data_IF_707521872052
#
_entry.id   IF_707521872052
#
_cell.length_a   1.000
_cell.length_b   1.000
_cell.length_c   1.000
_cell.angle_alpha   90.00
_cell.angle_beta   90.00
_cell.angle_gamma   90.00
#
_symmetry.space_group_name_H-M   'P 1'
#
loop_
_entity.id
_entity.type
_entity.pdbx_description
1 polymer ?
#
# COMPACT_ATOMS: atom_id res chain seq x y z
N UNK A 1 1.44 29.37 13.15
CA UNK A 1 0.09 29.72 12.76
C UNK A 1 -1.11 28.91 12.50
N UNK A 2 -1.93 29.58 12.77
CA UNK A 2 -3.25 28.72 12.41
C UNK A 2 -3.33 28.95 10.94
N UNK A 3 -3.76 27.49 10.14
CA UNK A 3 -3.96 27.65 8.65
C UNK A 3 -5.31 27.75 8.22
N UNK A 4 -5.66 29.16 7.88
CA UNK A 4 -7.40 29.46 8.04
C UNK A 4 -7.59 28.65 6.29
N UNK A 5 -6.52 28.30 5.52
CA UNK A 5 -6.83 27.43 4.24
C UNK A 5 -7.74 26.62 4.42
N UNK A 6 -7.27 25.83 5.95
CA UNK A 6 -8.10 24.29 6.20
C UNK A 6 -9.75 24.23 5.99
N UNK A 7 -10.09 25.81 5.81
CA UNK A 7 -11.77 26.15 5.54
C UNK A 7 -12.13 25.59 4.19
N UNK A 8 -10.93 25.70 3.22
CA UNK A 8 -11.47 25.82 1.80
C UNK A 8 -11.33 24.70 1.24
N UNK A 9 -10.14 23.75 1.42
CA UNK A 9 -9.70 22.70 1.25
C UNK A 9 -10.45 21.57 2.29
N UNK A 10 -10.92 21.92 3.00
CA UNK A 10 -11.39 20.66 4.29
C UNK A 10 -10.68 19.06 4.68
N UNK A 11 -9.27 19.70 4.49
CA UNK A 11 -8.67 18.27 4.97
C UNK A 11 -8.69 18.05 6.43
N UNK A 12 -9.01 17.02 7.41
CA UNK A 12 -8.81 17.05 8.61
C UNK A 12 -6.98 16.76 8.79
N UNK A 13 -6.78 17.90 9.96
CA UNK A 13 -5.75 17.43 10.64
C UNK A 13 -4.68 16.52 10.21
N UNK A 14 -5.26 15.20 10.88
CA UNK A 14 -4.50 13.92 10.78
C UNK A 14 -4.18 13.42 9.76
N UNK A 15 -5.35 14.05 8.33
CA UNK A 15 -5.13 13.64 6.96
C UNK A 15 -4.13 14.35 6.52
N UNK A 16 -3.87 15.94 6.98
CA UNK A 16 -3.04 16.58 6.45
C UNK A 16 -1.53 16.72 6.91
N UNK A 17 -1.29 16.19 7.99
CA UNK A 17 -0.02 15.56 8.43
C UNK A 17 0.58 14.19 7.69
N UNK A 18 -0.39 13.23 7.04
CA UNK A 18 -0.12 12.29 6.67
C UNK A 18 0.68 12.59 5.01
N UNK A 19 -0.63 13.19 4.44
CA UNK A 19 -0.53 13.80 3.06
C UNK A 19 0.78 14.42 2.78
N UNK A 20 1.36 15.43 3.66
CA UNK A 20 2.66 16.55 3.92
C UNK A 20 3.96 15.38 4.17
N UNK A 21 4.19 14.33 5.07
CA UNK A 21 4.72 13.59 5.05
C UNK A 21 5.04 12.58 3.77
N UNK A 22 3.55 11.85 2.98
CA UNK A 22 4.19 11.13 2.13
C UNK A 22 4.50 12.17 0.45
N UNK A 23 3.91 13.36 0.76
CA UNK A 23 4.93 14.25 -0.26
C UNK A 23 6.09 14.99 0.13
N UNK A 24 6.65 14.61 1.58
CA UNK A 24 7.82 14.66 1.69
C UNK A 24 8.51 13.44 1.21
N UNK A 25 8.16 12.46 1.50
CA UNK A 25 8.83 11.21 1.06
C UNK A 25 9.21 10.64 -0.30
N UNK A 26 8.28 11.44 -1.19
CA UNK A 26 8.21 11.23 -2.46
C UNK A 26 8.81 12.49 -3.41
N UNK A 27 9.63 13.45 -2.56
CA UNK A 27 10.25 14.43 -3.00
C UNK A 27 9.25 15.80 -3.49
N UNK A 28 7.72 15.60 -3.44
CA UNK A 28 7.00 16.78 -4.17
C UNK A 28 6.29 17.94 -2.89
N UNK A 29 7.05 17.48 -1.35
CA UNK A 29 6.53 18.68 -0.49
C UNK A 29 6.08 20.43 -1.69
N UNK A 30 7.04 20.71 -2.76
CA UNK A 30 7.07 21.84 -3.15
C UNK A 30 5.72 22.10 -3.85
N UNK A 31 4.96 21.25 -4.29
CA UNK A 31 3.85 21.20 -5.03
C UNK A 31 2.59 20.89 -3.88
N UNK A 32 2.83 21.03 -2.33
CA UNK A 32 1.44 20.61 -1.79
C UNK A 32 0.73 22.20 -1.78
N UNK A 33 0.97 23.25 -1.97
CA UNK A 33 0.00 24.56 -2.09
C UNK A 33 -0.55 24.13 -3.31
N UNK A 34 -0.31 24.17 -4.60
CA UNK A 34 -1.13 22.88 -5.45
C UNK A 34 -2.10 22.19 -5.43
N UNK A 35 -1.43 21.36 -4.18
CA UNK A 35 -2.30 20.21 -4.64
C UNK A 35 -3.49 20.49 -3.17
N UNK A 36 -3.05 21.29 -2.49
CA UNK A 36 -4.71 22.13 -1.65
C UNK A 36 -5.68 22.43 -2.57
N UNK A 37 -4.90 23.32 -3.36
CA UNK A 37 -5.73 24.07 -4.21
C UNK A 37 -6.62 23.84 -5.03
N UNK A 38 -6.03 22.27 -5.74
CA UNK A 38 -6.44 20.88 -6.90
C UNK A 38 -7.96 20.34 -5.71
N UNK A 39 -7.58 20.45 -4.82
CA UNK A 39 -8.41 19.77 -3.66
C UNK A 39 -9.06 20.44 -3.20
N UNK A 40 -9.59 21.65 -3.46
CA UNK A 40 -10.90 22.65 -2.80
C UNK A 40 -11.52 22.86 -4.27
N UNK A 41 -10.87 22.86 -5.25
CA UNK A 41 -11.79 22.47 -6.57
C UNK A 41 -12.30 21.21 -7.38
N UNK A 42 -11.72 20.59 -6.79
CA UNK A 42 -12.09 19.46 -6.69
C UNK A 42 -13.79 19.02 -5.84
N UNK A 43 -13.41 18.98 -4.60
CA UNK A 43 -14.52 19.54 -4.07
C UNK A 43 -15.88 20.29 -4.38
N UNK A 44 -15.69 21.52 -4.84
CA UNK A 44 -16.73 21.84 -5.27
C UNK A 44 -17.05 21.16 -6.98
N UNK A 45 -16.30 20.30 -7.80
CA UNK A 45 -17.15 20.44 -9.21
C UNK A 45 -17.78 18.65 -8.70
N UNK A 46 -16.61 17.91 -7.89
CA UNK A 46 -17.18 16.43 -7.43
C UNK A 46 -18.77 16.82 -6.28
N UNK A 47 -18.86 17.86 -5.85
CA UNK A 47 -19.64 17.87 -4.60
C UNK A 47 -19.68 17.14 -3.43
N UNK A 48 -18.16 16.36 -3.11
CA UNK A 48 -18.10 15.95 -2.26
C UNK A 48 -17.38 16.41 -0.70
N UNK A 49 -17.96 16.30 0.07
CA UNK A 49 -16.82 16.58 0.98
C UNK A 49 -16.51 15.23 2.17
N UNK A 50 -15.12 16.00 1.86
CA UNK A 50 -14.43 14.50 2.58
C UNK A 50 -14.27 14.69 3.86
N UNK A 51 -15.07 13.16 4.26
CA UNK A 51 -14.95 13.23 5.75
C UNK A 51 -14.03 11.88 6.23
N UNK A 52 -13.46 11.65 7.38
CA UNK A 52 -12.54 10.96 7.47
C UNK A 52 -13.46 9.15 7.32
N UNK A 53 -13.15 8.11 6.98
CA UNK A 53 -11.81 7.57 6.33
C UNK A 53 -11.88 8.32 4.75
N UNK A 54 -12.47 8.75 4.08
CA UNK A 54 -12.72 8.62 2.45
C UNK A 54 -12.15 10.10 2.25
N UNK A 55 -11.38 10.70 3.09
CA UNK A 55 -10.48 11.77 2.83
C UNK A 55 -9.01 11.87 1.86
N UNK A 56 -8.59 10.49 1.90
CA UNK A 56 -7.41 9.94 0.95
C UNK A 56 -8.11 10.03 -0.63
N UNK A 57 -9.21 9.50 -0.75
CA UNK A 57 -9.73 9.77 -2.14
C UNK A 57 -9.11 10.70 -3.04
N UNK A 58 -9.80 11.89 -2.89
CA UNK A 58 -9.90 13.06 -3.46
C UNK A 58 -8.10 13.55 -2.84
N UNK A 59 -7.85 13.54 -1.94
CA UNK A 59 -6.32 13.63 -1.77
C UNK A 59 -4.96 13.05 -2.89
N UNK A 60 -5.18 11.48 -2.96
CA UNK A 60 -4.56 10.94 -3.71
C UNK A 60 -4.58 11.00 -5.55
N UNK A 61 -6.26 11.73 -5.72
CA UNK A 61 -6.32 12.04 -7.13
C UNK A 61 -6.00 13.69 -7.19
N UNK A 62 -5.45 14.47 -5.84
CA UNK A 62 -4.76 15.64 -6.19
C UNK A 62 -3.89 15.52 -6.28
N UNK A 63 -3.06 14.85 -5.57
CA UNK A 63 -1.51 14.53 -5.47
C UNK A 63 -1.37 13.82 -7.28
N UNK A 64 -2.04 12.90 -7.40
CA UNK A 64 -1.79 12.80 -8.80
C UNK A 64 -1.62 13.16 -9.95
N UNK A 65 -3.30 13.86 -9.90
CA UNK A 65 -3.04 15.07 -11.39
C UNK A 65 -1.87 16.66 -11.14
N UNK A 66 -2.04 16.90 -10.12
CA UNK A 66 -0.37 18.19 -9.60
C UNK A 66 0.89 17.42 -9.82
N UNK A 67 1.03 16.06 -9.95
CA UNK A 67 2.43 15.50 -9.84
C UNK A 67 2.74 15.00 -11.79
N UNK A 68 1.25 14.80 -12.11
CA UNK A 68 1.09 14.10 -13.37
C UNK A 68 1.29 15.41 -14.27
N UNK A 69 0.75 16.73 -13.74
CA UNK A 69 1.29 17.79 -14.73
C UNK A 69 2.22 18.55 -14.84
N UNK A 70 3.00 18.25 -13.54
CA UNK A 70 4.88 18.24 -13.30
C UNK A 70 5.57 17.65 -13.80
N UNK A 71 5.18 16.50 -14.06
CA UNK A 71 6.10 16.05 -15.03
C UNK A 71 5.79 15.89 -16.23
N UNK A 72 4.78 16.61 -16.93
CA UNK A 72 4.50 16.78 -18.48
C UNK A 72 5.22 18.31 -18.57
N UNK A 73 5.13 19.19 -17.98
CA UNK A 73 5.60 20.32 -18.21
C UNK A 73 6.29 21.23 -17.10
N UNK A 74 6.35 20.90 -15.71
CA UNK A 74 6.65 21.76 -14.56
C UNK A 74 5.67 22.43 -13.83
N UNK A 75 6.16 23.59 -13.60
CA UNK A 75 5.43 24.26 -12.95
C UNK A 75 4.01 25.22 -13.63
N UNK A 76 4.61 25.28 -15.19
CA UNK A 76 3.98 25.80 -16.05
C UNK A 76 3.08 24.95 -16.51
N UNK A 77 2.75 23.85 -16.69
CA UNK A 77 1.59 22.93 -16.78
C UNK A 77 0.68 22.84 -15.51
N UNK A 78 1.35 23.23 -14.14
CA UNK A 78 0.63 22.70 -12.64
C UNK A 78 -0.43 24.02 -12.76
N UNK A 79 0.30 25.33 -12.82
CA UNK A 79 -0.64 26.40 -12.93
C UNK A 79 -1.33 26.48 -14.09
N UNK A 80 -1.27 25.99 -15.16
CA UNK A 80 -2.61 25.76 -16.68
C UNK A 80 -3.51 24.86 -15.78
N UNK A 81 -3.06 23.64 -15.23
CA UNK A 81 -4.11 22.97 -14.97
C UNK A 81 -4.55 23.61 -13.99
N UNK A 82 -4.60 24.21 -12.72
CA UNK A 82 -5.17 24.92 -11.81
C UNK A 82 -5.93 26.11 -12.28
N UNK A 83 -5.61 27.03 -13.51
CA UNK A 83 -6.44 28.08 -14.09
C UNK A 83 -7.89 27.74 -14.58
N UNK A 84 -7.58 26.02 -15.83
CA UNK A 84 -9.00 25.43 -15.70
C UNK A 84 -9.47 24.78 -14.90
N UNK A 85 -9.33 24.46 -13.55
CA UNK A 85 -9.91 23.89 -12.68
C UNK A 85 -11.05 25.35 -12.41
N UNK A 86 -10.07 26.55 -11.84
CA UNK A 86 -10.61 27.06 -11.17
C UNK A 86 -12.14 27.77 -12.20
N UNK A 87 -11.25 28.44 -13.61
CA UNK A 87 -12.54 28.94 -14.57
C UNK A 87 -13.48 27.83 -14.63
N UNK A 88 -13.81 26.45 -14.69
CA UNK A 88 -14.73 25.76 -14.73
C UNK A 88 -15.47 24.65 -13.31
N UNK A 89 -15.06 25.83 -12.33
CA UNK A 89 -16.17 25.67 -11.46
C UNK A 89 -16.24 27.39 -11.01
N UNK A 90 -16.24 28.34 -11.20
CA UNK A 90 -16.55 30.10 -11.36
C UNK A 90 -17.36 30.03 -12.15
N UNK A 91 -17.29 29.91 -13.57
CA UNK A 91 -17.76 30.14 -14.84
C UNK A 91 -18.85 28.92 -15.17
N UNK A 92 -20.32 29.28 -15.63
CA UNK A 92 -21.32 28.38 -15.77
C UNK A 92 -20.85 27.98 -17.66
N UNK A 93 -20.96 26.74 -17.53
CA UNK A 93 -20.68 25.52 -18.60
C UNK A 93 -21.52 26.43 -20.05
N UNK A 94 -22.64 27.70 -20.19
CA UNK A 94 -23.08 27.86 -21.48
C UNK A 94 -21.73 29.17 -21.84
N UNK A 95 -21.01 29.93 -20.47
CA UNK A 95 -20.37 30.98 -20.61
C UNK A 95 -18.63 30.30 -21.03
N UNK A 96 -18.33 29.44 -20.93
CA UNK A 96 -17.12 28.50 -20.99
C UNK A 96 -16.49 29.10 -22.29
N UNK A 97 -15.37 28.57 -22.69
CA UNK A 97 -14.55 29.23 -23.84
C UNK A 97 -14.68 27.53 -24.67
N UNK A 98 -14.89 27.63 -26.10
CA UNK A 98 -14.20 26.35 -26.67
C UNK A 98 -12.45 25.53 -26.12
N UNK A 99 -11.70 26.07 -25.62
CA UNK A 99 -10.53 25.72 -25.23
C UNK A 99 -10.64 25.26 -23.73
N UNK A 100 -11.06 26.54 -23.07
CA UNK A 100 -11.45 25.75 -21.99
C UNK A 100 -12.19 24.29 -21.66
N UNK A 101 -13.26 24.17 -22.36
CA UNK A 101 -13.91 22.89 -22.52
C UNK A 101 -13.30 22.14 -23.16
N UNK A 102 -12.26 21.76 -24.15
CA UNK A 102 -11.39 21.06 -24.45
C UNK A 102 -10.01 20.77 -23.33
N UNK A 103 -9.56 21.78 -22.34
CA UNK A 103 -8.74 21.36 -21.25
C UNK A 103 -9.06 20.81 -19.92
N UNK A 104 -10.74 21.15 -19.76
CA UNK A 104 -11.13 20.42 -18.53
C UNK A 104 -10.97 19.02 -18.60
N UNK A 105 -11.22 18.44 -20.03
CA UNK A 105 -11.15 17.04 -19.77
C UNK A 105 -9.53 16.45 -19.73
N UNK A 106 -8.52 17.26 -19.13
CA UNK A 106 -7.16 16.87 -18.80
C UNK A 106 -7.45 16.81 -17.39
N UNK A 107 -8.40 17.56 -16.36
CA UNK A 107 -8.10 17.47 -15.01
C UNK A 107 -8.09 16.58 -14.34
N UNK A 108 -8.59 15.02 -14.55
CA UNK A 108 -8.84 14.35 -13.95
C UNK A 108 -8.01 12.59 -14.91
N UNK A 109 -7.38 13.43 -15.81
CA UNK A 109 -7.14 12.12 -16.35
C UNK A 109 -6.20 11.02 -15.80
N UNK A 110 -4.85 11.73 -14.72
CA UNK A 110 -4.20 10.85 -13.77
C UNK A 110 -4.67 10.14 -12.48
N UNK A 111 -6.40 10.58 -12.44
CA UNK A 111 -6.73 10.47 -11.09
C UNK A 111 -7.14 8.44 -11.06
N UNK A 112 -6.98 7.84 -9.48
CA UNK A 112 -6.47 6.47 -9.28
C UNK A 112 -8.17 5.80 -9.65
N UNK A 113 -8.12 4.41 -9.25
CA UNK A 113 -9.06 3.43 -9.50
C UNK A 113 -10.32 4.11 -8.38
N UNK A 114 -9.62 4.31 -7.14
CA UNK A 114 -10.92 4.59 -6.41
C UNK A 114 -11.06 6.29 -6.53
N UNK A 115 -11.15 6.87 -6.94
CA UNK A 115 -11.65 8.21 -7.45
C UNK A 115 -12.74 8.04 -8.86
N UNK A 116 -12.45 6.92 -9.56
CA UNK A 116 -13.39 6.41 -10.83
C UNK A 116 -14.66 5.46 -10.01
N UNK A 117 -14.12 4.36 -8.75
CA UNK A 117 -15.11 4.07 -8.10
C UNK A 117 -16.29 4.90 -7.19
N UNK A 118 -15.52 6.34 -6.77
CA UNK A 118 -16.50 7.65 -5.94
C UNK A 118 -17.35 7.54 -7.03
N UNK A 119 -16.83 8.30 -8.29
CA UNK A 119 -17.63 8.73 -9.18
C UNK A 119 -18.96 7.95 -9.74
N UNK A 120 -18.56 6.54 -9.56
CA UNK A 120 -19.48 5.75 -9.95
C UNK A 120 -20.69 5.46 -8.81
N UNK A 121 -20.45 5.87 -7.73
CA UNK A 121 -21.36 5.63 -6.72
C UNK A 121 -20.83 4.30 -5.57
N UNK A 122 -19.85 3.91 -6.27
CA UNK A 122 -19.24 2.54 -5.32
C UNK A 122 -19.30 2.66 -3.79
N UNK A 123 -18.85 3.73 -3.68
CA UNK A 123 -19.02 3.97 -1.85
C UNK A 123 -20.34 4.59 -1.29
N UNK A 124 -20.93 4.73 -2.10
CA UNK A 124 -22.45 5.01 -1.61
C UNK A 124 -23.14 6.68 -2.55
N UNK A 125 -24.13 6.95 -2.72
CA UNK A 125 -24.28 7.48 -3.47
C UNK A 125 -23.85 8.73 -2.50
N UNK A 126 -23.20 10.33 -4.02
CA UNK A 126 -23.24 11.10 -3.25
C UNK A 126 -23.72 12.17 -2.75
N UNK A 127 -23.46 12.74 -1.84
CA UNK A 127 -24.49 14.12 -1.24
C UNK A 127 -25.20 14.82 -2.03
N UNK A 128 -24.65 15.10 -2.81
CA UNK A 128 -25.62 16.40 -3.73
C UNK A 128 -25.33 15.62 -4.95
N UNK A 129 -25.84 14.64 -5.25
CA UNK A 129 -25.83 13.94 -6.88
C UNK A 129 -24.50 13.80 -7.63
N UNK A 130 -24.51 13.37 -8.24
CA UNK A 130 -23.75 13.32 -9.44
C UNK A 130 -23.34 13.87 -10.21
N UNK A 131 -21.58 14.43 -10.43
CA UNK A 131 -21.16 15.83 -11.13
C UNK A 131 -21.53 15.78 -12.79
N UNK A 132 -21.21 16.69 -13.17
CA UNK A 132 -21.45 16.88 -14.54
C UNK A 132 -20.82 15.75 -15.40
N UNK A 133 -21.53 15.45 -16.56
CA UNK A 133 -20.65 14.38 -17.40
C UNK A 133 -19.40 14.41 -18.27
N UNK A 134 -18.98 15.69 -18.34
CA UNK A 134 -16.97 16.29 -18.19
C UNK A 134 -16.51 15.62 -17.33
N UNK A 135 -16.98 15.32 -16.25
CA UNK A 135 -16.12 15.15 -15.22
C UNK A 135 -15.89 13.01 -15.59
N UNK A 136 -17.05 12.89 -16.02
CA UNK A 136 -16.57 11.33 -16.30
C UNK A 136 -15.58 11.46 -17.61
N UNK A 137 -15.60 12.15 -18.70
CA UNK A 137 -15.30 12.13 -19.49
C UNK A 137 -13.52 12.33 -19.60
N UNK A 138 -13.32 13.37 -18.34
CA UNK A 138 -12.09 13.84 -17.72
C UNK A 138 -11.32 12.35 -17.35
N UNK A 139 -12.59 11.51 -16.46
CA UNK A 139 -11.76 10.30 -15.83
C UNK A 139 -11.61 8.68 -16.01
N UNK A 140 -12.57 9.00 -17.06
CA UNK A 140 -12.74 7.65 -17.62
C UNK A 140 -12.32 7.73 -19.53
N UNK A 141 -11.77 9.00 -19.92
CA UNK A 141 -11.72 9.11 -21.27
C UNK A 141 -12.64 8.66 -22.31
N UNK A 142 -12.41 7.73 -23.04
CA UNK A 142 -13.51 6.90 -23.93
C UNK A 142 -14.52 6.18 -23.35
N UNK A 143 -13.99 5.63 -22.66
CA UNK A 143 -15.28 4.67 -22.01
C UNK A 143 -16.22 5.69 -21.12
N UNK A 144 -16.35 6.43 -20.80
CA UNK A 144 -16.97 7.80 -20.04
C UNK A 144 -18.63 7.75 -20.18
N UNK A 145 -19.57 7.24 -21.73
CA UNK A 145 -20.89 7.22 -21.60
C UNK A 145 -21.07 5.65 -20.72
N UNK A 146 -20.22 4.61 -21.21
CA UNK A 146 -20.39 3.14 -20.41
C UNK A 146 -20.20 3.27 -18.70
N UNK A 147 -19.04 4.15 -18.44
CA UNK A 147 -18.53 4.82 -16.80
C UNK A 147 -20.25 5.33 -16.47
N UNK A 148 -20.90 6.48 -16.83
CA UNK A 148 -22.12 6.98 -16.90
C UNK A 148 -23.66 5.91 -16.30
N UNK A 149 -23.29 5.20 -17.59
CA UNK A 149 -24.61 3.78 -17.98
C UNK A 149 -24.21 3.00 -16.46
N UNK A 150 -23.45 2.88 -15.92
CA UNK A 150 -22.77 1.82 -14.74
C UNK A 150 -22.74 2.27 -13.48
N UNK A 151 -23.44 3.52 -13.07
CA UNK A 151 -23.54 4.51 -11.90
C UNK A 151 -24.23 3.72 -11.23
N UNK A 152 -23.84 3.64 -9.85
CA UNK A 152 -25.01 3.03 -8.59
C UNK A 152 -25.36 3.89 -8.05
N UNK A 153 -26.49 3.83 -7.64
CA UNK A 153 -26.80 5.31 -6.50
C UNK A 153 -27.73 3.95 -4.79
N UNK A 154 -27.05 2.43 -5.14
CA UNK A 154 -27.59 1.65 -4.02
C UNK A 154 -26.57 1.75 -3.35
N UNK A 155 -26.85 1.93 -2.00
CA UNK A 155 -25.77 1.73 -0.72
C UNK A 155 -25.35 0.68 -0.88
N UNK A 156 -23.51 0.78 -0.20
CA UNK A 156 -22.62 -0.38 -0.55
C UNK A 156 -23.13 -1.58 0.89
N UNK A 157 -24.47 -1.08 1.70
CA UNK A 157 -24.15 -1.68 2.37
C UNK A 157 -25.80 -3.08 1.97
N UNK A 158 -26.10 -2.82 1.17
CA UNK A 158 -27.50 -3.02 0.21
C UNK A 158 -27.13 -4.27 -0.90
N UNK A 159 -25.91 -4.13 -1.29
CA UNK A 159 -25.18 -4.25 -2.70
C UNK A 159 -23.98 -5.29 -1.99
N UNK A 160 -23.45 -5.40 -0.53
CA UNK A 160 -23.16 -6.41 0.08
C UNK A 160 -23.58 -8.02 -0.09
N UNK A 161 -22.89 -8.93 -0.09
CA UNK A 161 -23.67 -10.25 -0.25
C UNK A 161 -23.60 -10.60 1.08
N UNK A 162 -24.61 -10.80 1.84
CA UNK A 162 -24.84 -11.73 2.94
C UNK A 162 -23.66 -12.54 3.90
N UNK A 163 -23.60 -11.76 4.70
CA UNK A 163 -21.85 -12.65 5.47
C UNK A 163 -22.75 -13.97 6.15
N UNK A 164 -22.11 -15.53 5.67
CA UNK A 164 -22.16 -16.64 6.11
C UNK A 164 -21.31 -16.82 7.47
N UNK A 165 -21.93 -16.12 8.81
CA UNK A 165 -21.67 -16.28 9.84
C UNK A 165 -20.92 -17.69 10.43
N UNK A 166 -21.60 -18.48 9.78
CA UNK A 166 -21.47 -19.79 10.28
C UNK A 166 -20.72 -20.48 9.57
N UNK A 167 -19.84 -20.53 8.86
CA UNK A 167 -19.43 -20.89 7.61
C UNK A 167 -17.84 -19.83 8.12
N UNK A 168 -18.04 -18.66 8.35
CA UNK A 168 -16.88 -17.96 8.99
C UNK A 168 -16.27 -18.35 10.35
N UNK A 169 -17.78 -18.46 11.16
CA UNK A 169 -17.00 -19.28 12.74
C UNK A 169 -16.58 -20.50 12.64
N UNK A 170 -16.79 -21.32 11.56
CA UNK A 170 -16.23 -22.61 11.46
C UNK A 170 -14.89 -22.15 11.00
N UNK A 171 -14.47 -21.46 9.83
CA UNK A 171 -13.14 -21.04 9.46
C UNK A 171 -12.49 -20.45 10.17
N UNK A 172 -12.25 -19.50 11.23
CA UNK A 172 -11.71 -18.96 12.33
C UNK A 172 -11.58 -19.83 13.66
N UNK A 173 -12.58 -21.10 13.45
CA UNK A 173 -12.55 -22.17 14.79
C UNK A 173 -11.30 -23.23 14.11
N UNK A 174 -10.72 -23.38 12.50
CA UNK A 174 -10.34 -23.97 11.57
C UNK A 174 -8.71 -23.48 12.22
N UNK A 175 -8.33 -22.50 11.87
CA UNK A 175 -7.13 -21.19 12.33
C UNK A 175 -6.74 -21.81 13.70
N UNK A 176 -7.56 -21.21 14.61
CA UNK A 176 -7.19 -21.18 16.25
C UNK A 176 -7.08 -22.60 16.85
N UNK A 177 -7.60 -23.61 16.03
CA UNK A 177 -7.83 -24.75 16.64
C UNK A 177 -8.94 -24.72 17.63
N UNK A 178 -9.74 -24.17 18.36
CA UNK A 178 -10.61 -23.83 19.29
C UNK A 178 -11.84 -23.15 18.61
N UNK A 179 -13.00 -23.14 19.27
CA UNK A 179 -14.12 -22.08 19.12
C UNK A 179 -13.53 -20.65 19.45
N UNK A 180 -13.57 -19.50 18.97
CA UNK A 180 -13.21 -18.44 19.26
C UNK A 180 -14.51 -17.68 20.56
N UNK A 181 -13.73 -16.97 21.36
CA UNK A 181 -15.61 -16.30 21.90
C UNK A 181 -15.95 -15.05 21.00
N UNK A 182 -16.84 -14.42 21.68
CA UNK A 182 -18.21 -13.65 20.88
C UNK A 182 -17.52 -12.53 20.44
N UNK A 183 -15.95 -12.66 21.37
CA UNK A 183 -15.48 -11.16 21.28
C UNK A 183 -14.36 -11.27 20.37
N UNK A 184 -13.57 -12.01 20.05
CA UNK A 184 -12.57 -12.66 19.05
C UNK A 184 -13.17 -12.65 17.87
N UNK A 185 -14.58 -13.06 17.78
CA UNK A 185 -14.93 -14.07 16.25
C UNK A 185 -15.82 -12.30 15.77
N UNK A 186 -16.45 -11.18 16.82
CA UNK A 186 -16.06 -10.10 16.24
C UNK A 186 -15.00 -9.10 15.43
N UNK A 187 -14.09 -9.38 16.34
CA UNK A 187 -12.62 -9.06 15.84
C UNK A 187 -12.37 -9.49 14.60
N UNK A 188 -12.52 -10.94 14.71
CA UNK A 188 -11.74 -11.42 13.08
C UNK A 188 -13.19 -11.34 12.04
N UNK A 189 -14.28 -11.00 12.09
CA UNK A 189 -15.13 -10.47 10.98
C UNK A 189 -14.89 -9.06 10.56
N UNK A 190 -14.62 -8.31 11.38
CA UNK A 190 -13.68 -6.86 11.31
C UNK A 190 -12.65 -6.87 10.75
N UNK A 191 -11.31 -7.51 11.04
CA UNK A 191 -10.28 -7.58 11.20
C UNK A 191 -9.54 -8.68 11.03
N UNK A 192 -9.60 -9.94 9.94
CA UNK A 192 -9.05 -11.07 10.53
C UNK A 192 -8.12 -11.28 10.32
N UNK A 193 -6.86 -10.53 9.83
CA UNK A 193 -5.06 -11.47 9.72
C UNK A 193 -4.58 -10.36 11.07
N UNK A 194 -5.20 -9.47 11.79
CA UNK A 194 -5.11 -8.78 13.17
C UNK A 194 -5.41 -9.23 14.00
N UNK A 195 -6.68 -9.77 14.08
CA UNK A 195 -7.45 -10.59 15.23
C UNK A 195 -6.51 -11.95 15.26
N UNK A 196 -6.17 -12.55 14.11
CA UNK A 196 -5.57 -13.79 14.02
C UNK A 196 -4.64 -13.85 14.98
N UNK A 197 -3.35 -12.93 14.54
CA UNK A 197 -2.37 -12.76 14.93
C UNK A 197 -2.43 -12.64 16.44
N UNK A 198 -3.33 -11.53 17.03
CA UNK A 198 -3.39 -11.29 18.42
C UNK A 198 -3.93 -12.44 19.17
N UNK A 199 -5.24 -13.02 18.64
CA UNK A 199 -5.49 -14.33 19.45
C UNK A 199 -4.49 -14.99 19.51
N UNK A 200 -3.69 -15.48 18.41
CA UNK A 200 -2.28 -16.64 18.77
C UNK A 200 -1.18 -15.68 19.68
N UNK A 201 -1.33 -14.69 19.45
CA UNK A 201 0.29 -13.91 20.62
C UNK A 201 -0.65 -14.51 22.11
N UNK A 202 -1.95 -14.26 21.92
CA UNK A 202 -2.41 -14.40 23.41
C UNK A 202 -2.61 -15.64 23.74
N UNK A 203 -3.27 -16.53 22.74
CA UNK A 203 -3.02 -17.87 23.43
C UNK A 203 -1.36 -18.62 23.72
N UNK A 204 -0.08 -17.90 23.05
CA UNK A 204 1.00 -18.72 23.31
C UNK A 204 1.72 -17.95 24.70
N UNK A 205 1.09 -16.32 24.56
CA UNK A 205 1.93 -15.61 25.68
C UNK A 205 0.96 -14.91 26.58
N UNK A 206 -0.19 -15.25 26.83
CA UNK A 206 -1.22 -14.78 27.43
C UNK A 206 -1.64 -13.35 27.54
N UNK A 207 -2.27 -13.15 28.42
CA UNK A 207 -3.01 -11.48 27.59
C UNK A 207 -2.51 -10.81 28.29
N UNK A 208 -1.89 -9.91 27.53
CA UNK A 208 -0.74 -8.61 27.87
C UNK A 208 -1.42 -7.51 28.96
N UNK A 209 -3.10 -7.52 28.67
CA UNK A 209 -3.46 -6.92 29.69
C UNK A 209 -3.43 -6.95 31.09
N UNK A 210 -2.62 -7.86 31.49
CA UNK A 210 -2.58 -8.57 33.04
C UNK A 210 -0.89 -8.00 33.39
N UNK A 211 -0.38 -7.36 32.29
CA UNK A 211 1.10 -7.03 32.73
C UNK A 211 0.90 -4.89 32.65
N UNK A 212 1.64 -4.35 33.75
CA UNK A 212 1.48 -3.25 33.68
C UNK A 212 2.22 -2.62 32.58
N UNK A 213 1.79 -1.76 32.02
CA UNK A 213 1.79 -0.93 31.02
C UNK A 213 3.89 -0.73 31.14
N UNK A 214 4.41 -0.11 31.92
CA UNK A 214 6.07 0.34 31.67
C UNK A 214 6.26 -1.56 31.44
N UNK A 215 6.20 -2.42 31.78
CA UNK A 215 6.98 -3.63 32.11
C UNK A 215 6.34 -4.16 30.14
N UNK A 216 5.27 -3.82 29.57
CA UNK A 216 4.96 -3.98 28.65
C UNK A 216 5.42 -3.18 27.17
N UNK A 217 6.20 -1.86 27.63
CA UNK A 217 6.83 -1.13 27.09
C UNK A 217 8.20 -0.96 26.61
N UNK A 218 8.67 -1.09 28.04
CA UNK A 218 10.07 -1.25 28.44
C UNK A 218 10.47 -2.29 28.59
N UNK A 219 10.30 -3.32 28.97
CA UNK A 219 10.51 -5.03 29.46
C UNK A 219 11.03 -4.64 31.32
N UNK A 220 10.85 -5.77 31.29
CA UNK A 220 11.53 -5.89 32.78
C UNK A 220 13.10 -5.87 32.87
N UNK A 221 13.77 -5.00 33.71
CA UNK A 221 15.11 -5.34 34.24
C UNK A 221 15.67 -6.12 34.84
N UNK A 222 16.90 -7.05 34.55
CA UNK A 222 18.07 -7.61 35.97
C UNK A 222 17.55 -6.51 37.08
N UNK A 223 16.93 -7.68 38.10
CA UNK A 223 16.94 -6.27 39.76
C UNK A 223 15.49 -5.86 39.68
N UNK A 224 14.35 -5.98 39.06
CA UNK A 224 13.64 -5.82 38.96
C UNK A 224 12.37 -6.54 39.27
N UNK A 225 11.40 -6.50 40.09
CA UNK A 225 10.40 -7.62 40.24
C UNK A 225 9.03 -6.51 39.80
N UNK A 226 8.37 -8.19 39.57
CA UNK A 226 7.05 -8.27 39.02
C UNK A 226 5.84 -8.81 39.76
N UNK A 227 4.66 -8.23 40.73
CA UNK A 227 3.74 -9.02 40.97
C UNK A 227 2.29 -8.94 40.31
N UNK A 228 2.11 -9.69 40.00
CA UNK A 228 1.17 -10.26 39.05
C UNK A 228 0.19 -11.49 39.46
N UNK A 229 -1.60 -11.55 39.04
CA UNK A 229 -2.16 -12.66 39.26
C UNK A 229 -2.10 -14.14 38.06
N UNK A 230 -1.85 -15.35 38.36
CA UNK A 230 -2.04 -16.26 37.16
C UNK A 230 -4.06 -16.51 36.79
N UNK A 231 -4.29 -17.23 36.05
CA UNK A 231 -5.58 -17.38 35.35
C UNK A 231 -6.04 -17.94 36.07
N UNK A 232 -5.94 -18.23 37.61
CA UNK A 232 -6.82 -18.50 38.56
C UNK A 232 -6.79 -17.96 39.43
N UNK A 233 -5.90 -16.56 39.68
CA UNK A 233 -6.23 -14.97 40.29
C UNK A 233 -5.29 -15.43 41.15
N UNK A 234 -4.44 -16.71 41.38
CA UNK A 234 -3.51 -16.68 42.44
C UNK A 234 -2.57 -15.66 42.15
N UNK A 235 -2.05 -15.28 43.24
CA UNK A 235 -0.74 -13.70 43.10
C UNK A 235 0.23 -14.47 43.15
N UNK A 236 1.66 -13.89 42.08
CA UNK A 236 2.70 -14.09 42.07
C UNK A 236 3.89 -13.54 42.44
N UNK A 237 5.26 -13.45 42.58
CA UNK A 237 6.31 -12.57 42.86
C UNK A 237 6.97 -13.14 41.80
N UNK A 238 7.54 -11.92 41.25
CA UNK A 238 8.78 -12.38 39.93
C UNK A 238 9.81 -11.78 40.41
N UNK A 239 10.92 -11.91 40.07
CA UNK A 239 12.12 -11.06 40.35
C UNK A 239 12.88 -11.47 39.58
N UNK A 240 13.88 -10.57 38.45
CA UNK A 240 14.23 -10.29 37.20
C UNK A 240 15.50 -10.45 37.77
N UNK A 241 16.68 -11.95 37.83
CA UNK A 241 17.83 -11.84 38.03
C UNK A 241 18.66 -11.56 37.11
N UNK A 242 18.53 -11.72 35.49
CA UNK A 242 19.51 -11.70 34.62
C UNK A 242 19.10 -12.08 33.23
N UNK A 243 19.81 -11.21 32.28
CA UNK A 243 19.46 -12.10 30.47
C UNK A 243 20.96 -12.04 30.48
N UNK A 244 20.88 -13.17 29.32
CA UNK A 244 22.36 -13.39 28.74
C UNK A 244 22.39 -12.83 27.61
N UNK A 245 23.18 -12.50 27.04
CA UNK A 245 23.63 -12.05 25.87
C UNK A 245 22.82 -13.31 24.67
N UNK A 246 22.36 -12.92 23.41
CA UNK A 246 22.00 -13.45 22.57
C UNK A 246 23.23 -14.27 22.06
N UNK A 247 23.15 -16.18 22.13
CA UNK A 247 23.82 -16.95 21.15
C UNK A 247 23.90 -16.76 20.21
N UNK A 248 24.39 -17.67 19.05
CA UNK A 248 24.26 -17.38 17.67
C UNK A 248 22.55 -17.64 16.91
N UNK A 249 21.78 -18.34 17.41
CA UNK A 249 20.57 -18.86 17.40
C UNK A 249 19.43 -17.36 17.45
N UNK A 250 20.39 -16.10 18.34
CA UNK A 250 19.45 -15.37 18.76
C UNK A 250 18.41 -15.71 20.10
N UNK A 251 18.59 -17.01 20.79
CA UNK A 251 18.48 -16.96 22.10
C UNK A 251 19.10 -16.31 23.39
N UNK A 252 18.39 -15.77 24.21
CA UNK A 252 18.57 -15.39 25.05
C UNK A 252 18.34 -16.26 27.01
N UNK A 253 19.05 -16.56 27.70
CA UNK A 253 18.42 -17.35 28.98
C UNK A 253 18.27 -15.86 30.03
N UNK A 254 17.20 -15.98 30.04
CA UNK A 254 16.42 -15.37 31.18
C UNK A 254 16.44 -16.18 32.70
N UNK A 255 16.99 -15.74 33.64
CA UNK A 255 16.90 -15.77 34.93
C UNK A 255 16.10 -15.44 35.67
N UNK A 256 15.57 -15.94 36.68
CA UNK A 256 14.65 -14.97 37.20
C UNK A 256 14.02 -16.33 38.63
N UNK A 257 13.52 -15.18 39.73
CA UNK A 257 13.38 -15.90 40.57
C UNK A 257 11.61 -15.78 40.86
N UNK A 258 11.09 -17.09 41.08
CA UNK A 258 9.19 -16.90 41.27
C UNK A 258 8.78 -17.39 42.53
N UNK A 259 8.10 -16.82 43.10
CA UNK A 259 7.71 -17.37 44.39
C UNK A 259 8.60 -18.16 45.11
N UNK A 260 9.68 -17.37 45.36
CA UNK A 260 11.11 -17.99 46.02
C UNK A 260 12.18 -18.74 45.10
N UNK A 261 11.27 -19.23 44.40
CA UNK A 261 12.12 -20.89 42.93
C UNK A 261 12.82 -19.92 42.40
N UNK A 262 14.09 -20.58 42.31
CA UNK A 262 15.05 -19.89 41.04
C UNK A 262 14.61 -21.28 39.88
N UNK A 263 14.35 -20.08 39.27
CA UNK A 263 14.22 -20.36 37.58
C UNK A 263 14.58 -19.91 36.02
N UNK A 264 14.75 -20.56 35.02
CA UNK A 264 15.34 -20.25 33.92
C UNK A 264 14.56 -20.35 33.06
N UNK A 265 14.02 -19.59 31.80
CA UNK A 265 13.51 -19.88 30.48
C UNK A 265 14.63 -19.25 29.47
N UNK A 266 14.17 -20.11 27.89
CA UNK A 266 15.26 -19.53 26.92
C UNK A 266 14.21 -18.70 26.12
N UNK A 267 14.34 -17.61 25.91
CA UNK A 267 13.61 -16.38 24.80
C UNK A 267 14.14 -16.64 23.62
N UNK A 268 13.58 -16.73 22.64
CA UNK A 268 14.08 -16.26 20.94
C UNK A 268 13.62 -14.92 21.06
N UNK A 269 15.03 -13.59 20.99
CA UNK A 269 14.65 -12.24 20.83
C UNK A 269 14.64 -12.25 19.36
N UNK A 270 13.67 -11.49 19.22
CA UNK A 270 13.50 -11.25 17.91
C UNK A 270 14.64 -10.18 17.22
N UNK A 271 15.63 -10.64 16.57
CA UNK A 271 16.88 -10.04 16.06
C UNK A 271 16.48 -8.68 16.14
N UNK A 272 17.33 -7.60 16.52
CA UNK A 272 17.29 -5.90 16.33
C UNK A 272 17.45 -6.21 15.26
N UNK A 273 16.88 -4.78 14.38
CA UNK A 273 16.79 -4.85 13.50
C UNK A 273 17.92 -4.31 12.55
N UNK A 274 18.99 -4.56 13.09
CA UNK A 274 20.52 -3.66 12.81
C UNK A 274 21.73 -5.16 12.81
N UNK A 275 20.95 -6.35 12.57
CA UNK A 275 22.09 -7.66 12.08
C UNK A 275 21.19 -7.59 10.32
N UNK A 276 22.02 -7.56 9.52
CA UNK A 276 21.64 -7.76 8.46
C UNK A 276 20.90 -8.98 8.47
N UNK A 277 19.75 -8.80 8.36
CA UNK A 277 18.74 -10.23 7.66
C UNK A 277 18.96 -10.68 6.53
N UNK A 278 19.65 -12.01 6.77
CA UNK A 278 19.89 -13.26 5.95
C UNK A 278 19.32 -12.74 4.70
N UNK A 279 19.36 -12.33 3.64
CA UNK A 279 18.45 -11.69 2.34
C UNK A 279 17.87 -10.70 1.97
N UNK A 280 18.60 -9.56 2.60
CA UNK A 280 18.10 -8.23 2.18
C UNK A 280 19.27 -8.48 0.84
N UNK A 281 18.59 -8.58 -0.55
CA UNK A 281 19.74 -8.09 -1.68
C UNK A 281 19.20 -6.74 -1.61
N UNK A 282 19.77 -5.78 -1.74
CA UNK A 282 20.11 -4.27 -2.32
C UNK A 282 20.21 -4.55 -3.79
N UNK A 283 19.29 -3.73 -4.86
CA UNK A 283 19.85 -3.50 -6.15
C UNK A 283 20.98 -2.91 -5.90
N UNK A 284 21.62 -2.95 -7.25
CA UNK A 284 22.86 -2.72 -7.55
C UNK A 284 22.52 -1.33 -8.84
N UNK A 285 22.66 0.24 -7.94
CA UNK A 285 21.95 1.32 -8.72
C UNK A 285 22.95 1.45 -10.21
N UNK A 286 23.70 0.75 -10.47
CA UNK A 286 24.29 0.28 -12.15
C UNK A 286 23.94 -0.67 -13.18
N UNK A 287 23.46 -1.48 -12.55
CA UNK A 287 22.63 -2.52 -12.82
C UNK A 287 21.17 -1.91 -13.52
N UNK A 288 20.93 -1.64 -14.68
CA UNK A 288 19.24 -1.17 -15.35
C UNK A 288 18.53 -2.81 -15.28
N UNK A 289 18.85 -3.62 -15.04
CA UNK A 289 18.31 -5.17 -14.82
C UNK A 289 17.56 -4.86 -13.53
N UNK A 290 18.52 -4.60 -12.24
CA UNK A 290 17.94 -4.21 -10.83
C UNK A 290 16.62 -3.60 -10.86
N UNK A 291 15.77 -3.65 -10.39
CA UNK A 291 14.09 -2.91 -10.01
C UNK A 291 14.30 -3.44 -8.27
N UNK A 292 14.21 -1.94 -7.86
CA UNK A 292 14.27 -1.95 -6.26
C UNK A 292 13.36 -1.10 -6.22
N UNK A 293 12.68 -1.27 -4.84
CA UNK A 293 11.44 -0.23 -3.77
C UNK A 293 12.23 1.30 -3.41
N UNK A 294 11.48 2.17 -4.90
CA UNK A 294 11.80 3.14 -4.54
C UNK A 294 11.41 3.91 -2.84
N UNK A 295 11.40 3.23 -1.80
CA UNK A 295 11.23 3.91 -0.57
C UNK A 295 10.69 2.63 0.04
N UNK A 296 11.07 2.91 1.49
CA UNK A 296 10.35 2.43 2.65
C UNK A 296 8.75 2.16 2.43
N UNK A 297 8.27 1.20 2.76
CA UNK A 297 6.39 0.59 2.92
C UNK A 297 6.28 -0.69 2.85
N UNK A 298 5.24 -0.96 1.84
CA UNK A 298 4.41 -2.41 1.84
C UNK A 298 4.60 -2.46 0.52
N UNK A 299 5.15 -3.97 0.27
CA UNK A 299 4.82 -4.33 -1.22
C UNK A 299 3.36 -4.79 -1.61
N UNK A 300 2.34 -4.12 -1.92
CA UNK A 300 0.59 -4.19 -2.28
C UNK A 300 0.30 -5.27 -3.12
N UNK A 301 0.98 -5.47 -4.30
CA UNK A 301 1.05 -6.57 -5.28
C UNK A 301 2.02 -6.36 -6.49
N UNK A 302 2.45 -7.64 -6.63
CA UNK A 302 3.45 -8.09 -7.62
C UNK A 302 2.89 -8.56 -8.65
N UNK A 303 2.65 -7.59 -9.94
CA UNK A 303 1.87 -8.30 -10.95
C UNK A 303 2.90 -8.90 -11.70
N UNK A 304 4.32 -9.32 -11.98
CA UNK A 304 4.63 -10.09 -12.87
C UNK A 304 5.80 -11.28 -11.72
N UNK A 305 5.86 -12.64 -12.94
CA UNK A 305 6.93 -13.73 -12.65
C UNK A 305 7.67 -14.14 -13.35
N UNK A 306 8.42 -14.34 -12.83
CA UNK A 306 9.68 -15.18 -13.41
C UNK A 306 8.90 -15.73 -14.51
N UNK A 307 10.07 -15.55 -16.08
CA UNK A 307 9.22 -16.23 -16.97
C UNK A 307 8.84 -14.79 -18.18
N UNK A 308 8.04 -13.79 -17.16
CA UNK A 308 7.32 -12.59 -18.36
C UNK A 308 8.33 -11.72 -18.65
N UNK A 309 7.75 -11.22 -20.33
CA UNK A 309 8.53 -10.30 -20.95
C UNK A 309 8.06 -9.41 -20.46
N UNK A 310 8.76 -7.97 -20.50
CA UNK A 310 8.29 -6.74 -19.95
C UNK A 310 8.83 -5.99 -20.60
N UNK A 311 7.96 -4.60 -21.16
CA UNK A 311 8.19 -3.76 -22.13
C UNK A 311 8.98 -2.35 -20.63
N UNK A 312 10.06 -1.40 -21.32
CA UNK A 312 10.36 -0.05 -20.58
C UNK A 312 8.85 1.13 -20.23
N UNK A 313 8.47 1.11 -19.05
CA UNK A 313 7.41 1.84 -18.98
C UNK A 313 6.19 0.69 -18.10
N UNK A 314 6.18 -0.51 -18.74
CA UNK A 314 5.54 -1.44 -17.83
C UNK A 314 5.28 -1.71 -16.62
N UNK A 315 4.00 -1.56 -16.05
CA UNK A 315 3.72 -1.77 -14.36
C UNK A 315 4.63 -3.13 -13.74
N UNK A 316 5.07 -2.98 -12.55
CA UNK A 316 6.27 -4.30 -12.19
C UNK A 316 4.97 -4.82 -10.95
N UNK A 317 5.10 -4.16 -10.17
CA UNK A 317 4.57 -4.10 -8.74
C UNK A 317 3.71 -2.61 -8.01
N UNK A 318 3.28 -2.86 -7.46
CA UNK A 318 2.58 -1.19 -6.43
C UNK A 318 3.37 -1.82 -4.65
N UNK A 319 3.93 0.04 -4.83
CA UNK A 319 4.44 -0.01 -3.24
C UNK A 319 3.57 0.97 -2.31
N UNK A 320 2.90 0.58 -1.00
CA UNK A 320 2.53 1.31 -0.85
C UNK A 320 2.92 2.01 0.90
N UNK A 321 3.61 3.21 0.12
CA UNK A 321 3.81 4.31 1.47
C UNK A 321 2.69 5.07 1.91
N UNK A 322 2.49 5.13 3.30
CA UNK A 322 1.52 5.94 3.90
C UNK A 322 0.46 6.04 3.34
N UNK A 323 -0.40 4.86 2.99
CA UNK A 323 -1.42 4.58 2.24
C UNK A 323 -1.51 5.51 0.64
N UNK A 324 -0.70 5.85 0.06
CA UNK A 324 -0.40 6.32 -1.50
C UNK A 324 0.42 5.06 -1.91
N UNK A 325 -0.83 4.78 -3.32
CA UNK A 325 0.17 3.39 -4.16
C UNK A 325 1.13 3.86 -4.81
N UNK A 326 1.98 3.52 -5.80
CA UNK A 326 3.90 3.95 -6.27
C UNK A 326 3.67 2.79 -7.04
N UNK A 327 3.35 2.96 -8.39
CA UNK A 327 3.86 2.07 -9.27
C UNK A 327 5.21 2.23 -9.55
N UNK A 328 5.96 0.86 -9.68
CA UNK A 328 7.50 0.94 -9.97
C UNK A 328 7.13 -0.01 -11.22
N UNK A 329 8.01 0.54 -12.46
CA UNK A 329 7.82 0.49 -13.89
C UNK A 329 8.91 -0.10 -14.27
N UNK A 330 9.19 -0.84 -15.54
CA UNK A 330 9.67 -1.59 -15.89
C UNK A 330 11.05 -0.66 -16.60
N UNK A 331 12.54 -0.51 -15.70
CA UNK A 331 13.38 0.65 -16.31
C UNK A 331 13.95 0.44 -18.40
N UNK A 332 13.83 -0.78 -18.19
CA UNK A 332 14.22 -1.65 -19.51
C UNK A 332 13.52 -2.70 -20.22
N UNK A 333 13.40 -2.49 -21.76
CA UNK A 333 12.84 -4.12 -21.83
C UNK A 333 13.76 -5.22 -21.54
N UNK A 334 12.64 -6.44 -21.26
CA UNK A 334 13.51 -7.66 -20.58
C UNK A 334 12.66 -8.50 -19.89
N UNK A 335 13.30 -9.83 -19.79
CA UNK A 335 12.70 -11.30 -19.52
C UNK A 335 12.81 -11.34 -17.62
N UNK A 336 11.81 -11.10 -17.18
CA UNK A 336 11.50 -11.18 -15.64
C UNK A 336 12.79 -12.50 -15.12
N UNK A 337 13.93 -12.14 -14.67
CA UNK A 337 14.31 -13.40 -14.57
C UNK A 337 14.26 -13.87 -12.52
N UNK A 338 13.87 -12.84 -11.95
CA UNK A 338 13.54 -13.42 -10.37
C UNK A 338 12.75 -12.47 -9.74
N UNK A 339 11.53 -13.03 -9.39
CA UNK A 339 10.81 -11.93 -8.32
C UNK A 339 11.54 -12.29 -6.64
N UNK A 340 11.67 -11.46 -5.85
CA UNK A 340 12.66 -12.02 -4.35
C UNK A 340 11.47 -11.54 -3.58
N UNK A 341 10.24 -11.10 -4.05
CA UNK A 341 9.32 -10.85 -2.80
C UNK A 341 8.18 -10.75 -3.62
N UNK A 342 6.97 -11.48 -3.36
CA UNK A 342 5.15 -11.55 -3.62
C UNK A 342 4.44 -11.14 -2.44
N UNK A 343 3.31 -9.97 -3.28
CA UNK A 343 2.42 -9.41 -2.42
C UNK A 343 1.33 -9.55 -3.11
N UNK A 344 0.22 -10.13 -2.72
CA UNK A 344 -1.08 -9.20 -3.20
C UNK A 344 -2.37 -9.48 -2.39
N UNK A 345 -2.54 -7.89 -2.32
CA UNK A 345 -3.57 -7.18 -1.28
C UNK A 345 -4.78 -7.19 -2.31
N UNK A 346 -4.84 -7.34 -3.24
CA UNK A 346 -6.22 -7.58 -3.59
C UNK A 346 -6.89 -8.63 -3.43
N UNK A 347 -6.23 -9.85 -4.06
CA UNK A 347 -7.03 -11.49 -3.53
C UNK A 347 -6.63 -11.46 -1.85
N UNK A 348 -5.21 -11.54 -1.43
CA UNK A 348 -5.62 -12.86 -0.38
C UNK A 348 -5.47 -11.39 1.16
N UNK A 349 -4.69 -10.23 0.96
CA UNK A 349 -5.06 -9.00 1.82
C UNK A 349 -3.33 -9.14 2.60
N UNK A 350 -2.68 -9.96 1.84
CA UNK A 350 -1.07 -9.81 2.06
C UNK A 350 -0.33 -8.98 1.62
N UNK A 351 0.31 -8.25 2.57
CA UNK A 351 1.19 -7.25 2.57
C UNK A 351 2.64 -7.91 3.11
N UNK A 352 3.77 -7.65 2.79
CA UNK A 352 5.21 -7.57 2.61
C UNK A 352 5.70 -6.01 2.19
N UNK A 353 6.27 -5.83 3.95
CA UNK A 353 7.33 -4.84 3.83
C UNK A 353 8.38 -4.99 3.44
N UNK A 354 8.64 -3.55 2.97
CA UNK A 354 9.86 -3.55 1.81
C UNK A 354 11.05 -2.16 1.52
N UNK A 355 12.05 -1.84 1.77
CA UNK A 355 13.25 -1.27 2.07
C UNK A 355 13.42 -0.34 0.89
N UNK A 356 13.69 1.40 1.24
CA UNK A 356 14.25 1.78 0.14
C UNK A 356 15.83 0.96 -0.38
N UNK A 357 15.57 0.76 -1.80
CA UNK A 357 16.42 0.14 -2.72
C UNK A 357 17.26 -1.37 -2.91
N UNK A 358 15.77 -1.68 -1.88
CA UNK A 358 15.99 -3.56 -1.65
C UNK A 358 15.22 -3.88 -3.04
N UNK A 359 15.89 -4.73 -3.47
CA UNK A 359 16.00 -5.57 -4.87
C UNK A 359 14.77 -6.02 -4.90
N UNK A 360 13.63 -5.99 -5.71
CA UNK A 360 12.44 -6.77 -5.81
C UNK A 360 12.20 -7.82 -6.85
N UNK A 361 12.95 -7.19 -7.67
CA UNK A 361 12.62 -7.87 -9.50
C UNK A 361 13.74 -7.77 -10.01
N UNK A 362 14.65 -8.74 -10.78
CA UNK A 362 15.36 -9.27 -11.40
C UNK A 362 15.19 -9.26 -13.07
N UNK A 363 15.47 -8.54 -13.79
CA UNK A 363 15.41 -8.82 -15.16
C UNK A 363 16.38 -8.73 -16.13
N UNK A 364 16.91 -9.55 -17.11
CA UNK A 364 16.81 -9.80 -17.82
C UNK A 364 17.15 -9.81 -19.23
N UNK A 365 17.79 -9.83 -20.38
CA UNK A 365 18.53 -9.31 -21.70
C UNK A 365 16.86 -9.98 -22.38
N UNK A 366 16.38 -9.72 -23.38
CA UNK A 366 15.46 -9.97 -23.79
C UNK A 366 15.83 -11.21 -24.51
N UNK A 367 15.29 -12.48 -24.50
CA UNK A 367 16.12 -13.76 -25.72
C UNK A 367 15.53 -13.73 -26.83
N UNK A 368 16.74 -13.16 -27.69
CA UNK A 368 16.83 -13.18 -29.38
C UNK A 368 15.82 -14.87 -29.47
N UNK A 369 15.23 -14.57 -30.41
CA UNK A 369 13.99 -15.27 -31.23
C UNK A 369 14.68 -15.85 -32.57
N UNK A 370 14.81 -17.29 -32.80
CA UNK A 370 15.17 -17.37 -34.21
C UNK A 370 14.74 -17.22 -35.42
N UNK A 371 15.30 -16.13 -35.73
CA UNK A 371 14.58 -15.73 -37.62
C UNK A 371 13.97 -16.28 -38.10
N UNK A 372 14.22 -17.91 -38.19
CA UNK A 372 13.79 -19.03 -38.56
C UNK A 372 12.76 -19.36 -38.14
N UNK A 373 10.97 -18.80 -38.92
CA UNK A 373 9.85 -19.12 -38.40
C UNK A 373 9.60 -20.78 -38.28
N UNK A 374 10.31 -21.61 -39.04
CA UNK A 374 10.16 -23.20 -38.55
C UNK A 374 10.67 -23.57 -37.18
N UNK A 375 11.42 -22.58 -36.84
CA UNK A 375 12.51 -22.59 -35.68
C UNK A 375 11.84 -22.35 -34.09
N UNK A 376 11.68 -20.99 -34.53
CA UNK A 376 11.07 -20.17 -33.52
C UNK A 376 11.88 -20.28 -31.73
N UNK A 377 12.92 -20.74 -31.72
CA UNK A 377 13.12 -21.11 -30.57
C UNK A 377 14.36 -19.70 -30.08
N UNK A 378 14.48 -19.62 -28.73
CA UNK A 378 15.03 -18.83 -27.70
C UNK A 378 16.15 -19.19 -28.10
N UNK A 379 17.16 -18.05 -28.73
CA UNK A 379 18.65 -18.33 -28.50
C UNK A 379 19.15 -17.80 -26.73
N UNK A 380 19.73 -19.17 -26.49
CA UNK A 380 20.34 -18.71 -24.68
C UNK A 380 21.73 -18.65 -24.78
N UNK A 381 22.13 -17.58 -26.01
CA UNK A 381 23.51 -16.98 -25.85
C UNK A 381 23.40 -15.58 -26.42
N UNK A 382 24.02 -14.28 -26.22
CA UNK A 382 23.77 -13.00 -26.75
C UNK A 382 24.86 -12.92 -27.70
N UNK A 383 25.76 -14.07 -27.73
CA UNK A 383 27.15 -13.73 -28.86
C UNK A 383 27.07 -14.75 -29.74
N UNK A 384 26.13 -15.71 -30.46
CA UNK A 384 26.13 -16.53 -31.61
C UNK A 384 25.60 -15.54 -32.74
N UNK A 385 26.33 -16.43 -33.76
CA UNK A 385 25.89 -16.10 -35.16
C UNK A 385 25.02 -16.74 -35.79
N UNK A 386 24.98 -17.97 -35.67
CA UNK A 386 24.02 -19.36 -35.81
C UNK A 386 22.73 -19.68 -34.81
N UNK A 387 21.82 -19.88 -35.05
CA UNK A 387 20.85 -20.73 -34.11
C UNK A 387 21.54 -21.71 -33.67
N UNK A 388 21.88 -22.53 -32.09
CA UNK A 388 21.93 -23.62 -31.88
C UNK A 388 20.85 -24.85 -32.27
N UNK A 389 19.43 -24.43 -32.53
CA UNK A 389 18.57 -25.46 -32.43
C UNK A 389 18.68 -25.70 -33.98
N UNK A 390 18.45 -24.80 -35.63
CA UNK A 390 17.84 -25.20 -36.67
C UNK A 390 19.44 -24.75 -37.47
N UNK A 391 20.65 -24.59 -36.96
CA UNK A 391 21.66 -23.83 -37.65
C UNK A 391 21.62 -22.19 -38.54
N UNK A 392 19.91 -21.82 -38.46
CA UNK A 392 20.25 -20.60 -38.65
C UNK A 392 20.40 -19.37 -38.64
N UNK A 393 21.31 -18.09 -39.62
CA UNK A 393 22.11 -17.33 -39.22
C UNK A 393 20.88 -16.49 -38.03
N UNK A 394 21.70 -15.80 -37.01
CA UNK A 394 20.58 -15.11 -35.95
C UNK A 394 21.23 -13.37 -36.57
N UNK A 395 20.44 -12.84 -36.84
CA UNK A 395 20.48 -11.20 -37.28
C UNK A 395 19.88 -10.28 -36.21
#
# INVERSE_FOLDING_TARGET
GIDYDVTRHGMPGGATSSSQEGAMKQGYIHLLPYMLKFLEGTRQIVRYHDVTPGSQITWNTAFLAVTGAWKRGGEEEVRFLLEVLNEVTRTPESELSSEMRKARLNIYQDCNDAFRKLLLGKFGRLPLGFPADWVYESAFGSEWKSAIANRTEVSPLESLPDVNLAAEEAACTELLKRKPTKEEFVLYLNHPADALKTMQFRMQYGDPNNLPLHVWFEGLKPGQDLYFNDRSGKPHHLLLLSISRPNDAGVVVCRYVLDSEIMSCEVQVAQPTGQKAKGLTMADPANKFHVASPSNGDLWVMYVHPGDIVKAGEELFNVSIMKQEKAVLAPVDGVVKRVLKTADFKENKQMVSVREGELLVELGPVPRICSNEACAQPIPMDNVSFCPYCGSRVI
#
